data_IF_035830940473
#
_entry.id   IF_035830940473
#
_cell.length_a   1.000
_cell.length_b   1.000
_cell.length_c   1.000
_cell.angle_alpha   90.00
_cell.angle_beta   90.00
_cell.angle_gamma   90.00
#
_symmetry.space_group_name_H-M   'P 1'
#
loop_
_entity.id
_entity.type
_entity.pdbx_description
1 polymer ?
#
# COMPACT_ATOMS: atom_id res chain seq x y z
N UNK A 1 34.58 54.37 -9.74
CA UNK A 1 35.10 52.94 -9.26
C UNK A 1 34.81 52.55 -8.31
N UNK A 2 33.59 51.41 -8.35
CA UNK A 2 34.46 50.18 -8.47
C UNK A 2 33.69 49.37 -6.54
N UNK A 3 33.15 48.56 -5.91
CA UNK A 3 32.66 47.26 -6.43
C UNK A 3 32.26 46.91 -5.59
N UNK A 4 30.50 45.94 -5.81
CA UNK A 4 30.04 45.60 -5.46
C UNK A 4 29.90 44.69 -4.40
N UNK A 5 29.48 44.57 -3.18
CA UNK A 5 29.32 42.91 -2.57
C UNK A 5 28.83 41.65 -3.17
N UNK A 6 29.73 40.80 -2.85
CA UNK A 6 29.50 39.62 -3.47
C UNK A 6 28.45 38.91 -3.04
N UNK A 7 27.71 38.54 -4.03
CA UNK A 7 26.30 37.40 -4.00
C UNK A 7 27.12 36.50 -3.05
N UNK A 8 26.26 36.02 -2.03
CA UNK A 8 25.99 34.78 -1.47
C UNK A 8 25.99 33.58 -2.17
N UNK A 9 26.60 32.39 -2.11
CA UNK A 9 26.32 31.57 -2.73
C UNK A 9 25.15 30.95 -2.40
N UNK A 10 24.41 30.94 -3.30
CA UNK A 10 23.34 29.87 -3.67
C UNK A 10 23.41 29.09 -3.87
N UNK A 11 22.75 28.19 -2.47
CA UNK A 11 22.87 27.10 -2.33
C UNK A 11 22.18 25.63 -3.76
N UNK A 12 23.54 25.37 -4.23
CA UNK A 12 22.76 24.63 -5.52
C UNK A 12 22.26 23.20 -4.99
N UNK A 13 21.15 23.75 -4.55
CA UNK A 13 20.01 22.32 -4.28
C UNK A 13 20.08 21.43 -5.67
N UNK A 14 20.98 20.54 -5.91
CA UNK A 14 20.95 19.55 -6.94
C UNK A 14 19.92 19.06 -7.20
N UNK A 15 19.64 19.50 -8.11
CA UNK A 15 17.91 19.03 -9.25
C UNK A 15 17.76 17.45 -8.77
N UNK A 16 18.54 17.05 -8.69
CA UNK A 16 18.58 15.18 -8.82
C UNK A 16 18.66 14.82 -7.28
N UNK A 17 19.06 15.88 -6.00
CA UNK A 17 19.59 15.12 -4.97
C UNK A 17 17.75 14.31 -4.39
N UNK A 18 18.12 13.20 -4.54
CA UNK A 18 16.69 12.37 -3.76
C UNK A 18 16.28 12.91 -2.27
N UNK A 19 15.43 13.30 -2.23
CA UNK A 19 14.91 14.04 -0.52
C UNK A 19 15.33 12.93 0.36
N UNK A 20 15.76 13.81 1.26
CA UNK A 20 16.80 13.07 2.51
C UNK A 20 16.09 12.01 3.15
N UNK A 21 14.94 11.48 3.29
CA UNK A 21 13.97 10.70 3.65
C UNK A 21 14.30 9.39 2.49
N UNK A 22 14.70 9.69 1.41
CA UNK A 22 14.97 8.43 0.40
C UNK A 22 16.15 8.05 1.06
N UNK A 23 17.32 9.07 1.32
CA UNK A 23 18.61 8.80 1.91
C UNK A 23 19.37 8.14 3.23
N UNK A 24 17.96 8.14 3.80
CA UNK A 24 17.99 7.44 5.45
C UNK A 24 17.48 5.89 5.21
N UNK A 25 17.15 5.48 4.35
CA UNK A 25 16.39 4.20 4.15
C UNK A 25 18.02 3.38 3.22
N UNK A 26 19.14 2.68 4.21
CA UNK A 26 20.12 2.57 3.08
C UNK A 26 19.45 1.14 2.40
N UNK A 27 20.67 0.21 1.82
CA UNK A 27 19.76 -0.39 1.02
C UNK A 27 19.18 -1.40 2.03
N UNK A 28 19.23 -2.01 2.73
CA UNK A 28 18.58 -3.19 3.86
C UNK A 28 17.17 -2.95 3.55
N UNK A 29 16.46 -0.97 3.39
CA UNK A 29 15.55 -0.84 3.38
C UNK A 29 14.51 -0.87 2.54
N UNK A 30 15.29 -1.26 1.03
CA UNK A 30 14.71 -0.95 0.03
C UNK A 30 14.85 -2.63 -0.38
N UNK A 31 15.81 -4.17 0.19
CA UNK A 31 15.65 -5.11 0.26
C UNK A 31 14.77 -5.29 1.25
N UNK A 32 14.24 -5.13 1.85
CA UNK A 32 13.01 -5.20 2.74
C UNK A 32 11.57 -4.92 2.15
N UNK A 33 11.43 -4.06 1.42
CA UNK A 33 10.21 -3.39 1.14
C UNK A 33 10.01 -4.65 -0.49
N UNK A 34 11.56 -4.88 -1.31
CA UNK A 34 11.58 -5.85 -2.02
C UNK A 34 10.84 -7.55 -1.55
N UNK A 35 11.56 -7.86 -0.43
CA UNK A 35 10.97 -9.08 -0.49
C UNK A 35 9.44 -9.06 0.25
N UNK A 36 9.47 -8.18 0.85
CA UNK A 36 7.59 -7.71 1.09
C UNK A 36 7.09 -7.97 0.05
N UNK A 37 7.53 -7.13 -1.00
CA UNK A 37 6.24 -7.24 -2.03
C UNK A 37 6.17 -8.68 -2.91
N UNK A 38 7.92 -9.16 -3.03
CA UNK A 38 7.32 -10.67 -3.61
C UNK A 38 6.70 -10.92 -2.58
N UNK A 39 6.38 -11.49 -1.48
CA UNK A 39 5.44 -12.38 -0.78
C UNK A 39 3.94 -12.15 -1.40
N UNK A 40 3.76 -10.52 -1.12
CA UNK A 40 2.49 -10.29 -1.43
C UNK A 40 2.15 -10.56 -1.86
N UNK A 41 2.73 -10.16 -3.19
CA UNK A 41 2.54 -10.23 -5.30
C UNK A 41 2.11 -11.57 -5.41
N UNK A 42 3.35 -12.44 -4.74
CA UNK A 42 3.13 -14.11 -4.93
C UNK A 42 1.72 -14.91 -4.16
N UNK A 43 1.47 -14.41 -2.81
CA UNK A 43 0.64 -14.52 -2.48
C UNK A 43 -1.04 -14.08 -2.72
N UNK A 44 -1.05 -13.01 -3.20
CA UNK A 44 -2.41 -12.54 -4.44
C UNK A 44 -2.40 -13.66 -5.41
N UNK A 45 -1.10 -13.91 -6.35
CA UNK A 45 -1.40 -14.81 -7.10
C UNK A 45 -1.82 -16.26 -7.16
N UNK A 46 -1.34 -16.49 -6.02
CA UNK A 46 -1.87 -17.62 -5.12
C UNK A 46 -3.27 -18.34 -4.89
N UNK A 47 -4.02 -16.81 -4.72
CA UNK A 47 -5.52 -16.78 -4.12
C UNK A 47 -6.78 -16.45 -5.41
N UNK A 48 -5.58 -15.98 -6.36
CA UNK A 48 -6.05 -16.09 -8.20
C UNK A 48 -6.04 -17.02 -8.56
N UNK A 49 -5.29 -17.86 -8.28
CA UNK A 49 -5.19 -18.95 -9.05
C UNK A 49 -6.20 -20.27 -7.73
N UNK A 50 -6.06 -20.46 -6.85
CA UNK A 50 -7.12 -20.62 -6.06
C UNK A 50 -8.51 -20.68 -6.10
N UNK A 51 -9.18 -19.19 -6.40
CA UNK A 51 -10.19 -19.03 -6.41
C UNK A 51 -10.55 -19.15 -8.10
N UNK A 52 -11.86 -19.20 -8.67
CA UNK A 52 -12.43 -19.60 -9.96
C UNK A 52 -11.52 -17.82 -11.09
N UNK A 53 -11.58 -17.86 -11.88
CA UNK A 53 -11.13 -16.40 -12.41
C UNK A 53 -12.68 -15.78 -12.95
N UNK A 54 -13.70 -15.22 -12.71
CA UNK A 54 -14.43 -15.00 -13.29
C UNK A 54 -14.57 -14.37 -14.61
N UNK A 55 -15.14 -13.95 -15.61
CA UNK A 55 -15.48 -13.43 -16.53
C UNK A 55 -15.54 -11.97 -16.14
N UNK A 56 -17.31 -11.33 -16.75
CA UNK A 56 -18.27 -10.52 -16.16
C UNK A 56 -18.64 -10.53 -14.48
N UNK A 57 -17.81 -12.10 -13.76
CA UNK A 57 -18.72 -12.62 -12.30
C UNK A 57 -18.23 -11.71 -11.31
N UNK A 58 -18.59 -11.92 -10.28
CA UNK A 58 -17.76 -11.35 -8.97
C UNK A 58 -16.04 -11.69 -8.82
N UNK A 59 -15.44 -10.97 -8.81
CA UNK A 59 -13.82 -11.30 -8.98
C UNK A 59 -13.70 -11.31 -7.03
N UNK A 60 -13.70 -12.51 -6.55
CA UNK A 60 -13.36 -12.48 -5.03
C UNK A 60 -12.03 -12.93 -4.79
N UNK A 61 -11.18 -13.42 -5.49
CA UNK A 61 -9.74 -13.10 -5.51
C UNK A 61 -9.05 -11.55 -4.56
N UNK A 62 -9.32 -11.14 -5.92
CA UNK A 62 -9.08 -9.46 -5.67
C UNK A 62 -9.91 -8.82 -4.54
N UNK A 63 -10.91 -8.75 -4.42
CA UNK A 63 -11.59 -8.40 -3.83
C UNK A 63 -11.20 -8.65 -1.75
N UNK A 64 -10.66 -10.23 -1.78
CA UNK A 64 -10.11 -10.89 -0.52
C UNK A 64 -8.84 -10.57 0.02
N UNK A 65 -7.81 -10.37 -1.14
CA UNK A 65 -6.32 -10.11 -0.98
C UNK A 65 -6.16 -8.09 -0.83
N UNK A 66 -7.35 -7.75 -1.25
CA UNK A 66 -7.60 -6.10 -0.68
C UNK A 66 -7.53 -6.11 0.44
N UNK A 67 -9.24 -6.94 0.89
CA UNK A 67 -9.34 -6.65 2.80
C UNK A 67 -8.35 -7.05 3.26
N UNK A 68 -7.86 -8.40 2.72
CA UNK A 68 -6.75 -8.82 4.05
C UNK A 68 -6.19 -8.02 3.73
N UNK A 69 -5.32 -7.25 3.17
CA UNK A 69 -4.03 -6.62 2.80
C UNK A 69 -4.73 -5.03 3.69
N UNK A 70 -5.75 -4.41 3.63
CA UNK A 70 -5.81 -3.74 4.49
C UNK A 70 -6.45 -3.71 5.94
N UNK A 71 -7.28 -4.66 6.15
CA UNK A 71 -7.09 -5.36 7.33
C UNK A 71 -5.52 -5.41 8.37
N UNK A 72 -4.40 -6.41 7.75
CA UNK A 72 -3.02 -6.21 8.08
C UNK A 72 -2.91 -5.06 7.97
N UNK A 73 -2.69 -3.82 7.33
CA UNK A 73 -2.09 -2.71 7.35
C UNK A 73 -2.81 -1.79 8.67
N UNK A 74 -3.77 -1.74 8.80
CA UNK A 74 -4.63 -1.34 10.09
C UNK A 74 -3.70 -1.89 11.74
N UNK A 75 -3.56 -3.11 11.78
CA UNK A 75 -3.00 -3.83 12.38
C UNK A 75 -1.47 -2.92 12.83
N UNK A 76 -0.84 -2.97 11.49
CA UNK A 76 0.38 -2.44 11.89
C UNK A 76 0.78 -1.18 11.74
N UNK A 77 -0.11 -0.51 11.62
CA UNK A 77 -0.47 0.95 12.05
C UNK A 77 -0.23 1.23 13.28
N UNK A 78 -0.81 0.76 14.25
CA UNK A 78 -0.89 0.60 15.56
C UNK A 78 0.27 0.04 16.61
N UNK A 79 0.73 -1.15 15.44
CA UNK A 79 2.19 -2.30 16.42
C UNK A 79 2.93 -1.49 16.13
N UNK A 80 2.97 -1.11 15.01
CA UNK A 80 4.35 -0.28 14.29
C UNK A 80 4.88 0.58 14.01
N UNK A 81 4.25 1.75 15.25
CA UNK A 81 4.35 3.31 14.94
C UNK A 81 5.91 3.49 14.19
N UNK A 82 5.46 4.89 13.10
CA UNK A 82 6.84 4.98 12.40
C UNK A 82 7.70 5.97 13.61
N UNK A 83 8.46 6.02 13.84
CA UNK A 83 10.06 6.58 14.30
C UNK A 83 10.02 7.90 13.75
N UNK A 84 9.77 9.07 14.21
CA UNK A 84 9.94 10.38 13.06
C UNK A 84 11.93 10.33 12.45
N UNK A 85 12.48 9.85 13.23
CA UNK A 85 13.93 9.20 12.78
C UNK A 85 14.58 8.34 12.32
N UNK A 86 13.82 7.33 12.48
CA UNK A 86 14.65 6.40 11.65
C UNK A 86 13.39 5.46 11.21
N UNK A 87 13.93 4.95 9.62
CA UNK A 87 12.31 4.04 8.88
C UNK A 87 12.84 3.04 9.56
N UNK A 88 11.47 2.17 10.06
CA UNK A 88 11.53 0.67 10.51
C UNK A 88 11.51 -0.28 9.09
N UNK A 89 12.34 -1.11 8.94
CA UNK A 89 12.81 -1.86 7.88
C UNK A 89 11.48 -3.29 8.09
N UNK A 90 11.21 -3.41 9.30
CA UNK A 90 9.87 -4.54 9.56
C UNK A 90 8.61 -3.57 8.75
N UNK A 91 8.73 -2.57 9.26
CA UNK A 91 7.33 -1.75 8.78
C UNK A 91 7.18 -1.61 7.29
N UNK A 92 8.51 -1.14 6.64
CA UNK A 92 8.67 -1.23 5.11
C UNK A 92 8.68 -2.43 4.51
N UNK A 93 8.60 -3.59 4.99
CA UNK A 93 8.43 -4.89 4.94
C UNK A 93 7.00 -5.53 4.59
N UNK A 94 6.52 -5.00 6.13
CA UNK A 94 5.01 -5.58 6.37
C UNK A 94 4.11 -4.47 5.52
N UNK A 95 4.37 -3.92 5.46
CA UNK A 95 2.92 -2.42 5.37
C UNK A 95 3.45 -2.10 3.71
N UNK A 96 5.00 -1.25 3.32
CA UNK A 96 4.93 -1.24 1.52
C UNK A 96 5.12 -2.05 1.07
N UNK A 97 5.88 -3.27 1.55
CA UNK A 97 5.95 -4.46 1.03
C UNK A 97 4.49 -5.81 0.85
N UNK A 98 4.74 -6.30 1.87
CA UNK A 98 3.48 -7.45 1.85
C UNK A 98 2.41 -6.81 1.75
N UNK A 99 1.45 -6.04 2.64
CA UNK A 99 0.40 -5.36 2.16
C UNK A 99 0.19 -4.46 0.83
N UNK A 100 1.07 -3.70 0.20
CA UNK A 100 1.33 -2.77 -1.14
C UNK A 100 1.47 -4.53 -1.97
N UNK A 101 2.13 -5.01 -1.96
CA UNK A 101 1.82 -6.13 -3.19
C UNK A 101 1.05 -7.29 -2.89
N UNK A 102 0.22 -7.61 -1.84
CA UNK A 102 -0.74 -8.17 -1.77
C UNK A 102 -2.28 -7.31 -2.15
N UNK A 103 -2.21 -6.01 -2.24
CA UNK A 103 -3.37 -5.25 -2.32
C UNK A 103 -3.07 -5.06 -4.07
N UNK A 104 -3.90 -4.53 -4.79
CA UNK A 104 -4.36 -4.52 -6.00
C UNK A 104 -4.91 -3.42 -6.22
N UNK A 105 -5.11 -2.42 -6.99
CA UNK A 105 -5.95 -1.55 -7.99
C UNK A 105 -6.25 -1.26 -9.29
N UNK A 106 -4.63 -1.41 -9.47
CA UNK A 106 -4.93 -2.07 -11.39
C UNK A 106 -5.71 -2.98 -11.29
N UNK A 107 -6.02 -4.04 -11.31
CA UNK A 107 -6.74 -5.36 -11.37
C UNK A 107 -7.78 -4.96 -10.79
N UNK A 108 -8.40 -4.57 -9.71
CA UNK A 108 -10.08 -3.86 -9.70
C UNK A 108 -10.33 -3.11 -11.34
N UNK A 109 -9.72 -2.39 -10.86
CA UNK A 109 -9.55 -1.36 -12.48
C UNK A 109 -10.29 -2.57 -13.49
N UNK A 110 -9.25 -3.04 -14.03
CA UNK A 110 -9.36 -3.79 -15.65
C UNK A 110 -10.65 -4.70 -15.02
N UNK A 111 -10.89 -5.24 -13.45
CA UNK A 111 -12.30 -6.47 -13.38
C UNK A 111 -13.48 -5.22 -13.97
N UNK A 112 -13.19 -3.82 -13.43
CA UNK A 112 -14.65 -2.97 -13.42
C UNK A 112 -14.72 -2.76 -15.03
N UNK A 113 -13.80 -2.54 -15.49
CA UNK A 113 -14.32 -2.43 -17.15
C UNK A 113 -14.51 -3.68 -17.68
N UNK A 114 -13.97 -4.89 -17.62
CA UNK A 114 -14.41 -6.28 -17.91
C UNK A 114 -16.21 -6.25 -17.70
N UNK A 115 -16.61 -6.00 -16.60
CA UNK A 115 -18.16 -5.63 -16.15
C UNK A 115 -18.76 -4.95 -17.19
N UNK A 116 -18.65 -3.44 -17.19
CA UNK A 116 -18.82 -2.81 -17.94
C UNK A 116 -18.90 -2.92 -19.56
N UNK A 117 -17.57 -3.67 -19.73
CA UNK A 117 -17.75 -3.75 -21.73
C UNK A 117 -18.62 -5.01 -21.61
N UNK A 118 -19.14 -5.84 -20.76
CA UNK A 118 -19.91 -6.90 -21.05
C UNK A 118 -21.29 -6.67 -20.43
N UNK A 119 -21.39 -5.08 -20.48
CA UNK A 119 -23.07 -4.32 -19.96
C UNK A 119 -23.59 -4.83 -18.57
N UNK A 120 -22.46 -5.17 -17.85
CA UNK A 120 -22.67 -5.30 -16.36
C UNK A 120 -22.44 -3.96 -15.36
N UNK A 121 -22.82 -2.90 -15.74
CA UNK A 121 -22.20 -1.87 -15.14
C UNK A 121 -23.28 -1.48 -13.63
N UNK A 122 -24.07 -2.17 -13.36
CA UNK A 122 -24.27 -2.37 -12.11
C UNK A 122 -23.60 -3.08 -11.46
N UNK A 123 -23.19 -4.16 -11.78
CA UNK A 123 -22.03 -4.74 -10.94
C UNK A 123 -20.77 -4.56 -10.76
N UNK A 124 -20.21 -3.84 -11.82
CA UNK A 124 -18.84 -2.89 -11.40
C UNK A 124 -19.35 -2.04 -10.39
N UNK A 125 -20.40 -1.18 -10.47
CA UNK A 125 -20.37 -0.08 -9.88
C UNK A 125 -20.35 -0.96 -8.30
N UNK A 126 -21.63 -1.96 -7.89
CA UNK A 126 -21.14 -2.78 -6.86
C UNK A 126 -20.15 -3.10 -6.37
N UNK A 127 -19.26 -3.77 -7.22
CA UNK A 127 -17.81 -4.31 -6.79
C UNK A 127 -17.07 -3.51 -6.51
N UNK A 128 -16.86 -2.55 -7.45
CA UNK A 128 -16.30 -0.99 -6.42
C UNK A 128 -16.87 -0.17 -5.35
N UNK A 129 -18.11 -0.16 -4.84
CA UNK A 129 -18.27 0.02 -3.66
C UNK A 129 -18.10 -0.49 -2.39
N UNK A 130 -17.87 -1.82 -2.97
CA UNK A 130 -17.94 -3.31 -2.01
C UNK A 130 -16.19 -3.55 -1.65
N UNK A 131 -15.61 -3.14 -2.47
CA UNK A 131 -14.47 -3.40 -2.53
C UNK A 131 -13.40 -1.70 -1.20
N UNK A 132 -13.78 -0.75 -2.15
CA UNK A 132 -13.76 0.77 -1.37
C UNK A 132 -14.31 -0.02 0.07
N UNK A 133 -15.48 0.14 0.31
CA UNK A 133 -15.87 0.21 1.97
C UNK A 133 -15.86 -0.57 2.97
N UNK A 134 -15.32 -2.31 2.31
CA UNK A 134 -14.91 -3.55 3.13
C UNK A 134 -13.48 -2.93 3.23
N UNK A 135 -12.70 -3.04 2.27
CA UNK A 135 -11.28 -2.48 2.53
C UNK A 135 -11.13 -0.62 3.63
N UNK A 136 -11.93 -0.35 3.91
CA UNK A 136 -11.97 1.13 5.09
C UNK A 136 -12.33 0.36 6.07
N UNK A 137 -13.32 -0.16 5.63
CA UNK A 137 -14.48 -0.66 7.45
C UNK A 137 -13.06 -1.52 8.22
N UNK A 138 -12.33 -2.40 6.89
CA UNK A 138 -10.87 -3.59 7.54
C UNK A 138 -10.29 -2.82 8.37
N UNK A 139 -9.39 -1.86 7.71
CA UNK A 139 -8.63 -1.24 8.38
C UNK A 139 -9.25 -0.17 9.58
N UNK A 140 -10.59 0.23 10.04
CA UNK A 140 -10.67 0.76 10.71
C UNK A 140 -11.11 -0.09 12.25
N UNK A 141 -11.71 -1.43 11.91
CA UNK A 141 -12.09 -2.23 12.55
C UNK A 141 -10.26 -2.69 13.51
N UNK A 142 -9.77 -3.17 12.52
CA UNK A 142 -8.34 -3.59 13.41
C UNK A 142 -7.30 -2.71 13.99
N UNK A 143 -7.89 -1.30 13.50
CA UNK A 143 -6.96 -0.12 14.39
C UNK A 143 -7.54 -0.10 15.32
N UNK A 144 -8.93 -0.19 15.78
CA UNK A 144 -9.43 -0.25 16.82
C UNK A 144 -9.35 -1.00 17.87
N UNK A 145 -9.23 -2.58 17.43
CA UNK A 145 -8.92 -3.60 18.06
C UNK A 145 -7.44 -3.72 18.33
N UNK A 146 -6.62 -3.38 17.62
CA UNK A 146 -5.47 -2.95 17.87
C UNK A 146 -4.90 -2.16 19.43
N UNK A 147 -5.74 -0.77 19.09
CA UNK A 147 -5.64 0.26 19.87
C UNK A 147 -6.25 -0.51 21.68
N UNK A 148 -7.70 -0.84 21.12
CA UNK A 148 -7.54 -1.36 22.82
C UNK A 148 -6.83 -2.46 23.87
N UNK A 149 -5.89 -3.26 22.81
CA UNK A 149 -5.03 -4.26 23.45
C UNK A 149 -3.98 -3.72 23.44
N UNK A 150 -3.99 -2.59 23.51
CA UNK A 150 -2.94 -1.48 23.95
C UNK A 150 -2.96 -0.74 25.24
N UNK A 151 -4.42 -0.68 25.58
CA UNK A 151 -4.83 0.18 26.76
C UNK A 151 -5.22 -0.62 27.97
N UNK A 152 -5.07 -1.98 27.85
CA UNK A 152 -5.30 -3.25 28.60
C UNK A 152 -3.81 -3.49 29.34
N UNK A 153 -2.38 -2.88 29.26
CA UNK A 153 -1.06 -2.99 29.59
C UNK A 153 -0.42 -1.98 29.86
#
# INVERSE_FOLDING_TARGET
MSASPANSPQSSADPLALPAHVRRGGGALWLAILAGGALGTLARFALAEALPAPGADWHWATLIANVIGAAALGVILVRLPNPANTPSRLRAFLATGVCGGLTTFSTMQRELLVMIDDGHGALALSYAAVSIVAGLLAVLVTVRLSQRGRSGR
#
